data_IF_714837146447
#
_entry.id   IF_714837146447
#
_cell.length_a   1.000
_cell.length_b   1.000
_cell.length_c   1.000
_cell.angle_alpha   90.00
_cell.angle_beta   90.00
_cell.angle_gamma   90.00
#
_symmetry.space_group_name_H-M   'P 1'
#
loop_
_entity.id
_entity.type
_entity.pdbx_description
1 polymer ?
#
# COMPACT_ATOMS: atom_id res chain seq x y z
N UNK A 1 31.03 7.28 15.35
CA UNK A 1 29.52 7.38 15.14
C UNK A 1 29.10 5.67 15.57
N UNK A 2 28.13 6.35 16.64
CA UNK A 2 27.38 5.07 17.52
C UNK A 2 26.02 4.87 17.23
N UNK A 3 26.08 3.85 16.45
CA UNK A 3 25.28 3.27 15.45
C UNK A 3 24.05 2.50 16.86
N UNK A 4 23.22 3.26 17.40
CA UNK A 4 21.85 2.79 17.53
C UNK A 4 20.62 2.31 17.52
N UNK A 5 20.82 1.12 17.33
CA UNK A 5 19.58 0.29 16.67
C UNK A 5 18.82 0.64 17.43
N UNK A 6 17.64 0.60 16.06
CA UNK A 6 16.00 0.77 17.02
C UNK A 6 15.80 0.21 17.74
N UNK A 7 15.80 -1.01 17.85
CA UNK A 7 15.32 -1.95 19.08
C UNK A 7 16.23 -1.48 20.59
N UNK A 8 17.12 -0.39 20.05
CA UNK A 8 17.59 -0.07 22.16
C UNK A 8 16.83 0.87 21.95
N UNK A 9 16.58 1.71 21.16
CA UNK A 9 15.88 3.08 21.48
C UNK A 9 14.71 2.49 21.63
N UNK A 10 13.87 1.88 21.50
CA UNK A 10 12.46 1.28 22.03
C UNK A 10 12.71 0.17 23.53
N UNK A 11 13.49 -0.27 24.09
CA UNK A 11 14.26 -0.43 25.00
C UNK A 11 14.51 -0.14 26.01
N UNK A 12 15.21 1.52 25.65
CA UNK A 12 15.43 2.18 26.86
C UNK A 12 14.60 3.38 26.99
N UNK A 13 13.59 3.79 26.03
CA UNK A 13 11.85 4.17 26.13
C UNK A 13 10.78 3.29 26.83
N UNK A 14 11.06 2.29 26.87
CA UNK A 14 10.35 1.62 27.74
C UNK A 14 11.05 1.51 29.16
N UNK A 15 12.19 1.36 29.83
CA UNK A 15 12.58 1.45 30.38
C UNK A 15 12.85 2.98 31.14
N UNK A 16 12.84 3.94 30.12
CA UNK A 16 12.37 5.29 31.00
C UNK A 16 11.19 5.40 31.15
N UNK A 17 10.37 5.10 30.59
CA UNK A 17 8.68 5.10 30.93
C UNK A 17 8.60 4.32 31.91
N UNK A 18 8.90 3.36 32.54
CA UNK A 18 8.70 2.46 33.30
C UNK A 18 9.25 3.19 35.18
N UNK A 19 10.57 3.92 34.53
CA UNK A 19 11.15 4.87 35.63
C UNK A 19 10.52 6.57 36.35
N UNK A 20 9.88 6.74 34.98
CA UNK A 20 9.07 8.37 35.19
C UNK A 20 7.41 8.47 35.57
N UNK A 21 7.18 6.76 35.30
CA UNK A 21 5.51 6.89 35.24
C UNK A 21 4.64 8.10 36.30
N UNK A 22 5.66 7.42 37.42
CA UNK A 22 4.77 8.15 38.78
C UNK A 22 5.29 9.59 38.73
N UNK A 23 5.78 10.22 38.06
CA UNK A 23 6.41 11.80 38.74
C UNK A 23 6.49 12.47 36.94
N UNK A 24 5.23 13.44 36.93
CA UNK A 24 5.31 14.16 35.44
C UNK A 24 5.86 15.51 35.67
N UNK A 25 6.82 15.54 37.03
CA UNK A 25 7.61 16.84 37.28
C UNK A 25 9.04 16.77 36.64
N UNK A 26 9.52 15.65 36.21
CA UNK A 26 10.85 15.08 35.75
C UNK A 26 10.81 14.75 34.04
N UNK A 27 9.63 15.07 33.19
CA UNK A 27 9.65 14.60 31.85
C UNK A 27 10.34 16.13 31.21
N UNK A 28 11.39 17.22 32.13
CA UNK A 28 11.91 18.04 31.29
C UNK A 28 13.46 18.03 31.74
N UNK A 29 13.85 16.57 32.80
CA UNK A 29 15.08 16.38 32.68
C UNK A 29 16.19 15.42 32.22
N UNK A 30 17.30 16.33 31.62
CA UNK A 30 17.84 15.72 30.52
C UNK A 30 18.80 15.33 31.99
N UNK A 31 19.52 13.90 31.78
CA UNK A 31 19.75 13.25 32.42
C UNK A 31 21.57 13.59 32.38
N UNK A 32 22.38 14.12 33.23
CA UNK A 32 23.79 14.67 32.94
C UNK A 32 24.61 13.27 34.07
N UNK A 33 25.19 12.28 33.50
CA UNK A 33 26.22 12.05 34.41
C UNK A 33 27.35 12.63 33.91
N UNK A 34 28.72 13.03 34.64
CA UNK A 34 29.61 13.45 34.20
C UNK A 34 30.48 13.08 32.66
N UNK A 35 29.81 12.11 32.23
CA UNK A 35 30.77 11.78 30.86
C UNK A 35 29.67 11.55 30.14
N UNK A 36 28.33 11.48 30.16
CA UNK A 36 27.02 10.85 28.89
C UNK A 36 25.99 11.88 29.05
N UNK A 37 25.63 12.82 28.24
CA UNK A 37 24.32 13.08 27.85
C UNK A 37 23.46 12.45 27.07
N UNK A 38 21.95 12.34 27.97
CA UNK A 38 21.47 11.58 26.81
C UNK A 38 20.20 12.93 27.04
N UNK A 39 20.10 13.20 25.44
CA UNK A 39 18.74 14.02 24.90
C UNK A 39 17.95 12.92 24.66
N UNK A 40 16.36 13.48 24.92
CA UNK A 40 15.35 12.81 23.84
C UNK A 40 15.64 13.35 22.58
N UNK A 41 14.76 12.13 21.87
CA UNK A 41 15.47 12.87 20.34
C UNK A 41 14.54 14.03 19.64
N UNK A 42 15.23 15.30 19.69
CA UNK A 42 14.56 16.13 19.55
C UNK A 42 15.09 16.92 18.15
N UNK A 43 14.39 17.77 17.29
CA UNK A 43 14.97 17.90 16.11
C UNK A 43 14.25 16.45 14.57
N UNK A 44 15.17 16.89 13.94
CA UNK A 44 14.88 15.58 13.16
C UNK A 44 14.28 14.62 13.01
N UNK A 45 15.28 14.10 13.98
CA UNK A 45 15.75 12.15 13.90
C UNK A 45 13.95 12.15 15.08
N UNK A 46 13.95 13.26 15.71
CA UNK A 46 12.70 13.11 16.91
C UNK A 46 11.51 13.04 15.90
N UNK A 47 11.13 13.84 14.76
CA UNK A 47 10.25 14.03 14.03
C UNK A 47 10.14 12.96 13.11
N UNK A 48 10.88 12.40 12.67
CA UNK A 48 10.61 10.96 11.67
C UNK A 48 10.55 9.73 12.46
N UNK A 49 10.61 9.66 13.79
CA UNK A 49 10.78 8.53 14.70
C UNK A 49 9.10 8.86 15.21
N UNK A 50 8.34 9.65 15.66
CA UNK A 50 7.27 10.14 15.87
C UNK A 50 6.22 9.79 14.60
N UNK A 51 6.65 10.41 13.50
CA UNK A 51 6.19 10.01 12.23
C UNK A 51 5.86 8.43 11.81
N UNK A 52 6.99 8.13 11.55
CA UNK A 52 7.12 6.28 11.23
C UNK A 52 5.92 6.21 12.39
N UNK A 53 5.71 6.16 14.21
CA UNK A 53 4.99 5.17 14.59
C UNK A 53 3.93 5.52 14.58
N UNK A 54 3.76 7.11 13.93
CA UNK A 54 1.84 7.08 13.83
C UNK A 54 1.96 6.61 12.36
N UNK A 55 2.46 6.02 11.47
CA UNK A 55 2.52 5.81 9.89
C UNK A 55 1.94 4.30 10.08
N UNK A 56 2.83 3.36 11.31
CA UNK A 56 2.61 2.21 11.63
C UNK A 56 1.46 1.52 12.23
N UNK A 57 0.72 2.69 13.25
CA UNK A 57 -0.06 2.46 13.94
C UNK A 57 -1.22 2.86 12.85
N UNK A 58 -1.64 3.92 11.95
CA UNK A 58 -2.54 4.51 11.05
C UNK A 58 -2.61 3.80 9.44
N UNK A 59 -1.53 2.88 9.01
CA UNK A 59 -1.59 2.03 7.83
C UNK A 59 -2.61 0.98 7.49
N UNK A 60 -3.06 0.18 8.77
CA UNK A 60 -4.18 -0.89 8.84
C UNK A 60 -5.75 0.12 8.62
N UNK A 61 -6.06 0.32 9.60
CA UNK A 61 -6.97 1.48 9.30
C UNK A 61 -7.44 2.58 8.01
N UNK A 62 -6.37 2.85 7.69
CA UNK A 62 -6.05 3.72 6.37
C UNK A 62 -6.67 3.05 5.23
N UNK A 63 -6.00 1.79 5.09
CA UNK A 63 -6.19 0.59 3.88
C UNK A 63 -8.01 0.13 3.98
N UNK A 64 -8.45 -0.43 5.49
CA UNK A 64 -9.38 -0.68 5.96
C UNK A 64 -10.60 0.32 5.25
N UNK A 65 -10.39 1.27 5.65
CA UNK A 65 -11.09 2.86 5.30
C UNK A 65 -11.39 3.21 3.68
N UNK A 66 -10.02 2.30 2.76
CA UNK A 66 -10.10 2.58 1.57
C UNK A 66 -10.56 1.23 0.84
N UNK A 67 -10.53 0.16 1.68
CA UNK A 67 -11.33 -0.84 1.19
C UNK A 67 -13.05 -1.12 1.12
N UNK A 68 -13.06 -0.36 2.57
CA UNK A 68 -14.45 -0.52 2.55
C UNK A 68 -15.52 0.94 1.68
N UNK A 69 -14.42 1.93 0.89
CA UNK A 69 -15.30 2.48 0.12
C UNK A 69 -15.15 2.06 -1.28
N UNK A 70 -14.14 1.07 -1.72
CA UNK A 70 -14.12 0.34 -2.82
C UNK A 70 -15.07 -0.53 -2.80
N UNK A 71 -15.39 -0.64 -1.57
CA UNK A 71 -16.85 -2.33 -1.91
C UNK A 71 -18.06 -1.42 -1.79
N UNK A 72 -18.31 -0.45 -1.36
CA UNK A 72 -19.16 0.10 -1.30
C UNK A 72 -19.89 0.87 -2.66
N UNK A 73 -18.67 1.21 -3.49
CA UNK A 73 -18.62 2.15 -4.66
C UNK A 73 -19.03 0.66 -5.20
N UNK A 74 -18.38 -0.25 -5.67
CA UNK A 74 -18.39 -1.23 -6.43
C UNK A 74 -20.33 -1.86 -6.04
N UNK A 75 -20.06 -1.70 -4.93
CA UNK A 75 -22.00 -2.56 -4.39
C UNK A 75 -22.33 -1.42 -5.22
N UNK A 76 -22.90 0.03 -5.11
CA UNK A 76 -23.68 0.86 -4.93
C UNK A 76 -23.95 0.65 -6.95
N UNK A 77 -22.79 0.64 -7.79
CA UNK A 77 -22.75 0.41 -9.09
C UNK A 77 -23.41 -0.91 -9.58
N UNK A 78 -23.32 -2.13 -9.25
CA UNK A 78 -24.50 -3.44 -9.43
C UNK A 78 -24.99 -3.77 -8.93
N UNK A 79 -25.37 -3.16 -8.00
CA UNK A 79 -26.19 -3.91 -6.67
C UNK A 79 -26.72 -5.59 -6.75
N UNK A 80 -25.33 -6.04 -6.82
CA UNK A 80 -24.67 -7.35 -6.85
C UNK A 80 -23.69 -7.74 -5.63
N UNK A 81 -23.86 -8.60 -4.75
CA UNK A 81 -22.77 -9.52 -4.09
C UNK A 81 -21.72 -10.25 -4.89
N UNK A 82 -21.67 -10.77 -6.05
CA UNK A 82 -21.00 -11.68 -7.03
C UNK A 82 -19.76 -10.39 -7.50
N UNK A 83 -20.76 -9.14 -8.39
CA UNK A 83 -19.50 -8.24 -8.81
C UNK A 83 -18.30 -7.58 -7.64
N UNK A 84 -18.72 -7.53 -6.43
CA UNK A 84 -18.12 -6.75 -5.96
C UNK A 84 -17.10 -7.93 -5.09
N UNK A 85 -17.69 -9.11 -4.62
CA UNK A 85 -16.60 -10.13 -4.39
C UNK A 85 -15.48 -10.15 -5.72
N UNK A 86 -15.98 -10.29 -6.35
CA UNK A 86 -14.88 -10.62 -8.11
C UNK A 86 -13.95 -9.62 -8.19
N UNK A 87 -14.68 -8.11 -7.77
CA UNK A 87 -13.56 -6.79 -7.72
C UNK A 87 -12.59 -6.79 -7.04
N UNK A 88 -13.22 -7.90 -5.58
CA UNK A 88 -12.67 -7.24 -4.34
C UNK A 88 -11.22 -8.47 -4.09
N UNK A 89 -11.58 -9.40 -4.53
CA UNK A 89 -10.28 -10.48 -4.58
C UNK A 89 -9.56 -10.23 -5.20
N UNK A 90 -9.20 -9.79 -6.62
CA UNK A 90 -8.01 -9.83 -6.92
C UNK A 90 -6.81 -8.88 -6.75
N UNK A 91 -7.89 -7.49 -5.90
CA UNK A 91 -7.31 -6.33 -5.30
C UNK A 91 -6.48 -7.14 -3.91
N UNK A 92 -7.14 -7.80 -2.89
CA UNK A 92 -6.34 -7.82 -2.05
C UNK A 92 -5.61 -8.99 -2.39
N UNK A 93 -5.42 -10.09 -3.52
CA UNK A 93 -4.52 -10.52 -3.57
C UNK A 93 -2.84 -10.02 -4.22
N UNK A 94 -3.29 -9.11 -5.17
CA UNK A 94 -1.96 -7.97 -5.70
C UNK A 94 -1.91 -6.85 -4.68
N UNK A 95 -2.48 -6.39 -3.13
CA UNK A 95 -2.22 -5.59 -2.09
C UNK A 95 -1.36 -7.13 -1.33
N UNK A 96 -1.84 -8.08 -1.08
CA UNK A 96 -1.00 -8.95 -0.25
C UNK A 96 0.97 -9.37 -0.61
N UNK A 97 0.52 -9.05 -2.27
CA UNK A 97 1.89 -9.38 -2.96
C UNK A 97 2.63 -8.06 -3.30
N UNK A 98 2.29 -6.64 -3.09
CA UNK A 98 2.82 -5.47 -2.77
C UNK A 98 3.53 -5.19 -1.33
N UNK A 99 2.83 -6.02 0.03
CA UNK A 99 3.17 -5.95 1.10
C UNK A 99 4.36 -7.07 0.71
N UNK A 100 4.69 -8.25 0.56
CA UNK A 100 5.79 -9.25 0.02
C UNK A 100 6.62 -8.57 -0.53
N UNK A 101 6.37 -7.90 -1.39
CA UNK A 101 7.56 -6.92 -2.43
C UNK A 101 8.38 -5.87 -1.37
N UNK A 102 7.53 -4.77 -0.90
CA UNK A 102 8.02 -4.27 -0.01
C UNK A 102 9.51 -4.86 1.16
N UNK A 103 8.76 -5.80 1.85
CA UNK A 103 9.58 -6.77 1.79
C UNK A 103 10.62 -7.41 1.67
N UNK A 104 10.63 -8.00 0.42
CA UNK A 104 12.09 -8.77 -0.31
C UNK A 104 12.72 -7.30 -0.65
N UNK A 105 12.49 -6.40 -1.08
CA UNK A 105 12.89 -4.98 -1.54
C UNK A 105 13.11 -4.13 -0.60
N UNK A 106 13.42 -4.55 0.58
CA UNK A 106 13.45 -3.89 1.90
C UNK A 106 12.86 -2.26 2.08
N UNK A 107 12.27 -2.19 1.18
CA UNK A 107 11.45 -0.47 1.32
C UNK A 107 10.79 -0.41 2.39
N UNK A 108 11.04 0.25 3.23
CA UNK A 108 10.11 0.24 5.07
C UNK A 108 8.99 1.16 4.69
N UNK A 109 7.92 1.19 5.35
CA UNK A 109 6.55 2.33 5.74
C UNK A 109 7.06 3.21 5.73
N UNK A 110 7.03 3.96 5.18
CA UNK A 110 7.13 5.42 5.28
C UNK A 110 5.90 6.46 5.04
N UNK A 111 6.06 7.58 5.34
CA UNK A 111 5.39 8.54 4.72
C UNK A 111 4.80 8.63 3.44
N UNK A 112 5.89 8.25 2.73
CA UNK A 112 5.99 8.17 1.28
C UNK A 112 5.38 6.92 0.17
N UNK A 113 5.33 5.83 1.28
CA UNK A 113 4.45 4.34 0.68
C UNK A 113 3.57 4.18 0.91
N UNK A 114 2.90 5.04 2.12
CA UNK A 114 1.23 4.79 2.44
C UNK A 114 0.42 5.51 1.15
N UNK A 115 0.64 6.45 0.22
CA UNK A 115 -0.19 6.86 -0.74
C UNK A 115 0.04 6.20 -1.91
N UNK A 116 1.21 5.21 -2.11
CA UNK A 116 1.41 4.80 -3.14
C UNK A 116 0.71 3.25 -2.99
N UNK A 117 0.26 2.96 -1.60
CA UNK A 117 0.01 1.39 -1.24
C UNK A 117 -1.60 1.65 -1.41
N UNK A 118 -2.66 2.95 -1.54
CA UNK A 118 -3.54 3.96 -1.72
C UNK A 118 -3.98 3.68 -2.97
N UNK A 119 -2.80 4.58 -3.79
CA UNK A 119 -3.22 4.78 -5.06
C UNK A 119 -3.48 3.64 -5.99
N UNK A 120 -2.49 2.62 -5.56
CA UNK A 120 -2.17 0.96 -6.24
C UNK A 120 -3.61 0.17 -6.19
N UNK A 121 -4.33 0.08 -5.09
CA UNK A 121 -5.40 -0.13 -4.61
C UNK A 121 -6.70 0.21 -5.65
N UNK A 122 -6.57 1.60 -6.06
CA UNK A 122 -7.33 2.91 -6.55
C UNK A 122 -7.69 1.71 -7.97
N UNK A 123 -6.18 2.16 -8.98
CA UNK A 123 -6.12 1.63 -9.70
C UNK A 123 -6.06 0.16 -10.12
N UNK A 124 -6.18 -0.68 -9.12
CA UNK A 124 -6.23 -1.97 -9.52
C UNK A 124 -7.68 -2.44 -9.34
N UNK A 125 -8.49 -1.90 -8.64
CA UNK A 125 -10.09 -2.35 -9.08
C UNK A 125 -10.59 -1.55 -10.49
N UNK A 126 -9.63 -0.36 -10.99
CA UNK A 126 -10.25 -0.04 -12.49
C UNK A 126 -10.14 -1.44 -13.60
N UNK A 127 -9.09 -1.89 -13.13
CA UNK A 127 -8.68 -2.93 -14.09
C UNK A 127 -10.03 -4.69 -13.75
N UNK A 128 -10.09 -4.65 -12.36
CA UNK A 128 -10.88 -5.65 -12.64
C UNK A 128 -12.17 -5.15 -13.03
N UNK A 129 -12.83 -4.00 -12.59
CA UNK A 129 -13.95 -3.43 -12.61
C UNK A 129 -14.28 -3.23 -14.62
N UNK A 130 -13.50 -2.72 -14.97
CA UNK A 130 -13.35 -2.98 -17.07
C UNK A 130 -13.86 -4.20 -17.30
N UNK A 131 -12.70 -5.29 -16.57
CA UNK A 131 -12.91 -6.60 -17.23
C UNK A 131 -14.34 -7.09 -17.24
N UNK A 132 -14.64 -6.98 -15.51
CA UNK A 132 -16.10 -7.40 -15.23
C UNK A 132 -17.53 -7.09 -15.92
N UNK A 133 -17.30 -6.11 -16.07
CA UNK A 133 -18.30 -4.94 -16.61
C UNK A 133 -18.53 -5.60 -18.28
N UNK A 134 -17.33 -5.36 -18.59
CA UNK A 134 -17.52 -6.49 -20.12
C UNK A 134 -18.19 -7.58 -20.31
N UNK A 135 -17.44 -8.43 -19.36
CA UNK A 135 -18.19 -9.63 -19.24
C UNK A 135 -19.70 -9.66 -18.86
N UNK A 136 -19.86 -8.77 -17.65
CA UNK A 136 -21.14 -9.07 -17.69
C UNK A 136 -22.38 -8.59 -18.77
N UNK A 137 -22.04 -8.06 -19.62
CA UNK A 137 -22.40 -6.98 -21.12
C UNK A 137 -22.80 -8.67 -22.24
N UNK A 138 -21.48 -9.14 -22.10
CA UNK A 138 -21.47 -10.67 -22.83
C UNK A 138 -22.50 -11.87 -22.43
N UNK A 139 -22.49 -11.52 -20.98
CA UNK A 139 -23.61 -12.59 -20.33
C UNK A 139 -24.86 -12.33 -20.62
N UNK A 140 -25.11 -10.85 -20.64
CA UNK A 140 -26.24 -10.41 -20.51
C UNK A 140 -27.09 -10.38 -21.92
N UNK A 141 -25.66 -10.06 -22.97
CA UNK A 141 -26.65 -10.49 -25.11
C UNK A 141 -26.81 -11.93 -24.78
N UNK A 142 -26.44 -13.36 -23.94
CA UNK A 142 -26.96 -14.41 -24.13
C UNK A 142 -25.69 -15.14 -24.74
N UNK A 143 -24.46 -14.74 -24.40
CA UNK A 143 -23.57 -15.72 -24.76
C UNK A 143 -23.11 -16.89 -23.52
N UNK A 144 -22.91 -18.26 -23.96
CA UNK A 144 -21.84 -18.92 -22.71
C UNK A 144 -21.23 -18.09 -22.63
N UNK A 145 -20.19 -18.74 -21.09
CA UNK A 145 -19.64 -18.16 -19.76
C UNK A 145 -18.27 -18.60 -20.90
N UNK A 146 -18.04 -19.45 -21.46
CA UNK A 146 -16.48 -19.49 -22.03
C UNK A 146 -16.23 -18.82 -23.19
N UNK A 147 -17.57 -18.27 -24.15
CA UNK A 147 -17.49 -17.48 -25.41
C UNK A 147 -17.31 -16.03 -24.50
N UNK A 148 -18.60 -15.88 -23.82
CA UNK A 148 -18.19 -14.27 -23.17
C UNK A 148 -16.82 -13.77 -22.91
N UNK A 149 -16.61 -14.63 -21.77
CA UNK A 149 -14.94 -14.94 -21.28
C UNK A 149 -13.88 -14.32 -22.42
N UNK A 150 -13.49 -15.20 -23.31
CA UNK A 150 -12.67 -15.33 -24.46
C UNK A 150 -12.45 -14.13 -25.72
N UNK A 151 -14.29 -13.31 -25.53
CA UNK A 151 -14.62 -12.07 -26.46
C UNK A 151 -14.13 -11.18 -25.53
N UNK A 152 -14.80 -10.98 -23.83
CA UNK A 152 -13.89 -9.96 -22.99
C UNK A 152 -12.62 -9.72 -23.11
N UNK A 153 -11.75 -10.95 -22.99
CA UNK A 153 -10.40 -10.90 -23.17
C UNK A 153 -9.94 -10.22 -24.44
N UNK A 154 -10.04 -10.90 -25.61
CA UNK A 154 -9.51 -10.02 -27.30
C UNK A 154 -10.24 -8.41 -26.94
N UNK A 155 -11.39 -8.04 -26.50
CA UNK A 155 -11.93 -6.79 -26.44
C UNK A 155 -10.76 -5.65 -25.76
N UNK A 156 -10.83 -6.09 -24.58
CA UNK A 156 -10.94 -5.54 -23.24
C UNK A 156 -9.69 -5.78 -22.86
N UNK A 157 -8.86 -6.79 -22.63
CA UNK A 157 -7.34 -7.40 -22.37
C UNK A 157 -6.57 -6.53 -22.97
N UNK A 158 -6.86 -6.36 -23.94
CA UNK A 158 -5.75 -5.46 -24.94
C UNK A 158 -5.70 -4.19 -24.41
N UNK A 159 -6.93 -3.58 -23.92
CA UNK A 159 -6.30 -2.44 -23.54
C UNK A 159 -6.10 -2.40 -22.16
N UNK A 160 -6.81 -3.46 -21.73
CA UNK A 160 -6.07 -3.62 -20.19
C UNK A 160 -4.63 -3.59 -20.04
N UNK A 161 -4.14 -4.70 -20.58
CA UNK A 161 -2.85 -4.52 -20.38
C UNK A 161 -2.09 -3.50 -20.98
N UNK A 162 -2.17 -2.40 -22.12
CA UNK A 162 -1.87 -1.47 -22.56
C UNK A 162 -1.92 -0.28 -21.78
N UNK A 163 -2.80 -0.26 -21.00
CA UNK A 163 -3.00 0.78 -19.83
C UNK A 163 -2.11 0.71 -18.57
N UNK A 164 -1.82 -1.11 -18.29
CA UNK A 164 -1.54 -0.84 -17.37
C UNK A 164 0.46 -1.07 -17.41
N UNK A 165 1.03 -1.32 -18.46
CA UNK A 165 1.91 -1.20 -19.82
C UNK A 165 2.41 0.34 -19.31
N UNK A 166 1.65 1.07 -20.04
CA UNK A 166 1.92 2.48 -19.91
C UNK A 166 2.21 3.32 -18.49
N UNK A 167 1.01 3.10 -17.59
CA UNK A 167 1.12 3.42 -16.41
C UNK A 167 2.68 2.94 -15.88
N UNK A 168 3.02 1.77 -16.04
CA UNK A 168 4.23 0.93 -15.59
C UNK A 168 5.51 1.44 -15.83
N UNK A 169 5.47 1.51 -16.93
CA UNK A 169 6.37 2.34 -17.76
C UNK A 169 6.70 3.97 -17.17
N UNK A 170 5.71 4.88 -17.32
CA UNK A 170 6.06 5.70 -16.75
C UNK A 170 6.42 6.31 -15.41
N UNK A 171 5.70 5.57 -14.16
CA UNK A 171 6.25 5.46 -13.25
C UNK A 171 7.46 4.85 -12.88
N UNK A 172 7.35 3.95 -13.53
CA UNK A 172 9.43 2.85 -13.72
C UNK A 172 10.38 4.14 -13.89
N UNK A 173 10.17 5.28 -14.17
CA UNK A 173 11.15 6.62 -14.51
C UNK A 173 11.39 7.10 -13.42
N UNK A 174 10.49 6.60 -12.54
CA UNK A 174 10.84 7.39 -11.14
C UNK A 174 11.85 6.59 -10.44
N UNK A 175 12.33 5.69 -10.55
CA UNK A 175 13.33 4.52 -10.00
C UNK A 175 14.65 4.47 -10.53
N UNK A 176 14.85 5.45 -11.13
CA UNK A 176 16.08 6.22 -11.31
C UNK A 176 16.30 7.49 -10.83
N UNK A 177 15.05 7.79 -10.10
CA UNK A 177 15.77 9.39 -9.22
C UNK A 177 16.68 9.51 -8.30
N UNK A 178 17.65 10.12 -8.31
CA UNK A 178 18.47 10.45 -7.10
C UNK A 178 17.89 10.28 -5.70
N UNK A 179 16.53 10.67 -5.61
CA UNK A 179 15.94 10.82 -4.48
C UNK A 179 15.39 9.34 -3.84
N UNK A 180 15.90 8.36 -2.90
CA UNK A 180 15.83 7.33 -2.48
C UNK A 180 14.24 7.23 -2.07
N UNK A 181 14.01 8.06 -1.79
CA UNK A 181 12.19 7.98 -1.33
C UNK A 181 11.66 8.02 -3.01
N UNK A 182 11.80 8.49 -3.74
CA UNK A 182 11.35 8.33 -5.32
C UNK A 182 11.22 6.91 -5.22
N UNK A 183 12.65 6.56 -5.74
CA UNK A 183 13.32 5.72 -6.50
C UNK A 183 12.28 4.37 -5.70
N UNK A 184 12.27 4.40 -4.51
CA UNK A 184 11.36 3.79 -3.73
C UNK A 184 9.98 3.56 -3.87
N UNK A 185 9.15 4.84 -4.35
CA UNK A 185 7.72 4.60 -5.26
C UNK A 185 7.60 3.96 -5.92
N UNK A 186 8.67 4.54 -6.94
CA UNK A 186 8.76 4.42 -8.65
C UNK A 186 8.42 3.05 -8.65
N UNK A 187 9.19 1.89 -8.06
CA UNK A 187 9.61 0.44 -7.75
C UNK A 187 8.36 -0.11 -7.49
N UNK A 188 7.86 0.41 -6.58
CA UNK A 188 6.74 -0.07 -5.66
C UNK A 188 5.67 0.24 -6.83
N UNK A 189 5.40 1.22 -7.66
CA UNK A 189 3.59 1.39 -8.57
C UNK A 189 3.81 0.93 -9.64
N UNK A 190 5.36 1.02 -10.15
CA UNK A 190 5.45 -0.24 -11.03
C UNK A 190 5.25 -1.76 -10.66
N UNK A 191 5.76 -2.18 -9.81
CA UNK A 191 5.52 -3.64 -9.35
C UNK A 191 3.97 -3.73 -9.31
N UNK A 192 3.45 -2.84 -8.20
CA UNK A 192 2.14 -2.89 -7.68
C UNK A 192 0.69 -2.47 -9.55
N UNK A 193 1.38 -1.84 -10.40
CA UNK A 193 0.48 -2.00 -11.74
C UNK A 193 0.63 -3.12 -12.60
N UNK A 194 1.33 -3.98 -12.44
CA UNK A 194 2.15 -5.06 -13.47
C UNK A 194 0.43 -5.81 -12.66
N UNK A 195 1.18 -6.36 -11.22
CA UNK A 195 0.52 -7.34 -10.29
C UNK A 195 -0.83 -7.05 -10.50
N UNK A 196 -1.34 -5.86 -10.00
CA UNK A 196 -3.04 -5.72 -10.32
C UNK A 196 -3.62 -6.48 -11.58
N UNK A 197 -2.41 -5.81 -12.84
CA UNK A 197 -3.03 -6.54 -13.89
C UNK A 197 -2.89 -7.83 -14.22
N UNK A 198 -2.48 -8.75 -14.09
CA UNK A 198 -1.85 -9.88 -13.47
C UNK A 198 -3.32 -10.67 -13.35
N UNK A 199 -3.46 -9.92 -11.57
CA UNK A 199 -4.99 -10.58 -10.71
C UNK A 199 -5.82 -10.33 -11.18
N UNK A 200 -5.96 -9.19 -11.96
CA UNK A 200 -7.51 -8.90 -12.34
C UNK A 200 -7.30 -9.65 -13.68
N UNK A 201 -6.87 -10.37 -14.46
CA UNK A 201 -6.86 -11.21 -15.49
C UNK A 201 -6.95 -12.98 -15.40
N UNK A 202 -6.31 -13.08 -14.28
CA UNK A 202 -6.27 -14.47 -13.59
C UNK A 202 -7.39 -14.88 -12.64
N UNK A 203 -8.28 -13.80 -11.93
CA UNK A 203 -8.76 -14.00 -10.81
C UNK A 203 -10.08 -13.84 -10.95
N UNK A 204 -10.47 -12.88 -12.16
CA UNK A 204 -12.10 -12.55 -12.80
C UNK A 204 -13.01 -14.04 -13.79
N UNK A 205 -11.95 -14.93 -14.62
CA UNK A 205 -12.25 -16.16 -14.52
C UNK A 205 -13.09 -16.98 -14.03
#
# INVERSE_FOLDING_TARGET
>A
KVNFRVKDIKKSEKVFKDMFEDNPEYSHIVFETDEIKYRLASGTVGIQHATNEVIEKGELPMMLIVYAVIIILVFLTYFDWRATICCTVPLTFATMLGYAFMDIAQIGLKVSTLPVMVLAVGVGVDYAFYIYNRLNTHLKSGLDMTEAFDQTFKNTGAAVVFTALTLAIGVSTWSFSALKFQADMGSLLTFMFFINMICAMTTLP
#
